data_IF_847911764698
#
_entry.id   IF_847911764698
#
_cell.length_a   1.000
_cell.length_b   1.000
_cell.length_c   1.000
_cell.angle_alpha   90.00
_cell.angle_beta   90.00
_cell.angle_gamma   90.00
#
_symmetry.space_group_name_H-M   'P 1'
#
loop_
_entity.id
_entity.type
_entity.pdbx_description
1 polymer ?
#
# COMPACT_ATOMS: atom_id res chain seq x y z
N UNK A 1 -14.75 37.62 -5.51
CA UNK A 1 -14.73 37.39 -6.44
C UNK A 1 -13.81 36.08 -6.15
N UNK A 2 -13.82 34.59 -6.46
CA UNK A 2 -13.65 33.38 -6.49
C UNK A 2 -12.56 33.11 -7.23
N UNK A 3 -11.56 32.76 -7.18
CA UNK A 3 -10.57 32.29 -7.99
C UNK A 3 -11.00 30.55 -8.09
N UNK A 4 -11.28 29.73 -9.13
CA UNK A 4 -10.92 28.43 -8.83
C UNK A 4 -9.90 28.16 -9.74
N UNK A 5 -9.09 27.25 -9.04
CA UNK A 5 -8.22 26.68 -9.53
C UNK A 5 -8.64 25.08 -9.77
N UNK A 6 -8.07 24.96 -11.18
CA UNK A 6 -8.66 23.84 -11.71
C UNK A 6 -7.17 23.04 -12.43
N UNK A 7 -6.73 21.85 -11.43
CA UNK A 7 -5.71 20.82 -11.89
C UNK A 7 -6.29 20.42 -13.13
N UNK A 8 -5.69 20.27 -14.62
CA UNK A 8 -6.03 19.75 -15.46
C UNK A 8 -4.70 19.06 -15.81
N UNK A 9 -4.76 18.18 -15.33
CA UNK A 9 -3.82 16.73 -15.30
C UNK A 9 -4.17 15.69 -16.22
N UNK A 10 -3.78 15.24 -17.51
CA UNK A 10 -4.33 14.33 -17.92
C UNK A 10 -4.31 12.77 -16.85
N UNK A 11 -5.06 12.37 -16.65
CA UNK A 11 -5.45 10.75 -16.00
C UNK A 11 -4.58 9.90 -16.12
N UNK A 12 -4.64 10.05 -17.43
CA UNK A 12 -3.81 9.02 -18.76
C UNK A 12 -2.25 8.65 -18.52
N UNK A 13 -1.29 9.89 -18.31
CA UNK A 13 0.19 9.86 -18.53
C UNK A 13 1.13 9.85 -17.36
N UNK A 14 0.21 9.60 -15.81
CA UNK A 14 1.16 9.52 -14.78
C UNK A 14 1.05 7.94 -14.74
N UNK A 15 2.54 7.50 -14.99
CA UNK A 15 2.83 5.85 -14.40
C UNK A 15 2.89 5.84 -13.37
N UNK A 16 1.77 4.94 -12.58
CA UNK A 16 2.19 4.88 -11.22
C UNK A 16 3.58 4.34 -10.49
N UNK A 17 3.80 5.26 -9.15
CA UNK A 17 5.12 4.92 -9.07
C UNK A 17 5.52 3.67 -8.43
N UNK A 18 6.96 3.81 -9.01
CA UNK A 18 7.57 2.25 -8.21
C UNK A 18 8.65 2.59 -7.01
N UNK A 19 9.18 2.01 -6.31
CA UNK A 19 10.49 1.97 -5.69
C UNK A 19 10.56 0.49 -4.75
N UNK A 20 11.97 0.37 -5.11
CA UNK A 20 12.56 -0.50 -4.95
C UNK A 20 13.39 -0.42 -3.34
N UNK A 21 13.39 -1.75 -2.75
CA UNK A 21 13.60 -1.26 -1.41
C UNK A 21 14.57 -2.57 -1.08
N UNK A 22 15.21 -2.33 0.70
CA UNK A 22 16.14 -3.95 0.83
C UNK A 22 15.10 -4.52 1.59
N UNK A 23 15.78 -5.31 1.50
CA UNK A 23 14.56 -6.15 2.67
C UNK A 23 15.16 -5.95 4.12
N UNK A 24 16.03 -5.20 4.68
CA UNK A 24 16.27 -4.54 6.06
C UNK A 24 15.28 -3.40 6.05
N UNK A 25 14.96 -2.93 4.72
CA UNK A 25 13.70 -1.90 5.17
C UNK A 25 12.44 -2.25 4.96
N UNK A 26 12.02 -3.06 4.26
CA UNK A 26 11.34 -4.27 4.18
C UNK A 26 10.42 -4.82 6.21
N UNK A 27 11.73 -4.90 5.85
CA UNK A 27 11.72 -6.13 7.90
C UNK A 27 10.83 -4.56 8.79
N UNK A 28 11.80 -3.48 8.92
CA UNK A 28 11.75 -2.26 9.56
C UNK A 28 10.14 -1.94 9.03
N UNK A 29 9.21 -1.70 8.33
CA UNK A 29 8.33 -1.60 7.41
C UNK A 29 7.14 -2.23 8.35
N UNK A 30 7.75 -4.11 7.94
CA UNK A 30 6.24 -4.82 8.73
C UNK A 30 6.36 -4.47 10.22
N UNK A 31 7.33 -4.91 10.66
CA UNK A 31 7.48 -4.28 12.42
C UNK A 31 6.86 -2.75 12.77
N UNK A 32 6.54 -1.76 11.95
CA UNK A 32 6.07 -1.04 12.09
C UNK A 32 4.74 -1.06 11.79
N UNK A 33 4.08 -1.34 10.35
CA UNK A 33 2.64 -2.66 10.40
C UNK A 33 2.18 -3.20 11.80
N UNK A 34 2.97 -4.17 12.61
CA UNK A 34 2.51 -5.02 13.39
C UNK A 34 2.09 -3.72 14.19
N UNK A 35 2.94 -3.14 14.80
CA UNK A 35 2.79 -2.35 16.04
C UNK A 35 1.62 -1.25 15.82
N UNK A 36 1.83 -0.78 14.83
CA UNK A 36 0.04 0.11 14.27
C UNK A 36 -0.96 -0.43 14.30
N UNK A 37 -1.27 -1.98 13.75
CA UNK A 37 -2.13 -2.57 13.67
C UNK A 37 -2.46 -3.37 15.28
N UNK A 38 -1.45 -3.57 16.00
CA UNK A 38 -2.02 -3.53 17.32
C UNK A 38 -2.86 -2.51 18.28
N UNK A 39 -1.68 -1.27 17.75
CA UNK A 39 -2.28 0.01 18.36
C UNK A 39 -3.42 0.90 17.96
N UNK A 40 -4.12 -0.01 16.89
CA UNK A 40 -4.93 0.38 16.09
C UNK A 40 -6.33 -0.34 16.26
N UNK A 41 -6.22 -1.80 16.25
CA UNK A 41 -7.08 -2.38 16.30
C UNK A 41 -7.92 -3.01 14.89
N UNK A 42 -6.52 -2.97 13.79
CA UNK A 42 -6.67 -3.00 12.11
C UNK A 42 -5.42 -3.97 11.53
N UNK A 43 -6.04 -4.65 11.18
CA UNK A 43 -5.22 -5.68 10.23
C UNK A 43 -4.66 -4.66 8.93
N UNK A 44 -3.30 -4.62 8.73
CA UNK A 44 -2.30 -3.53 8.27
C UNK A 44 -1.70 -4.78 7.02
N UNK A 45 -2.08 -5.85 6.81
CA UNK A 45 -0.54 -6.80 6.08
C UNK A 45 -2.14 -7.79 5.62
N UNK A 46 -2.15 -8.03 4.47
CA UNK A 46 -2.82 -9.12 4.04
C UNK A 46 -1.82 -9.85 2.80
N UNK A 47 -1.41 -11.45 2.78
CA UNK A 47 -1.31 -11.80 4.03
C UNK A 47 -0.50 -11.50 5.36
N UNK A 48 -1.05 -11.53 6.81
CA UNK A 48 -0.10 -11.85 7.67
C UNK A 48 1.06 -13.14 7.86
N UNK A 49 0.46 -14.13 8.06
CA UNK A 49 0.91 -15.46 8.12
C UNK A 49 2.14 -15.40 7.35
N UNK A 50 1.54 -15.95 6.05
CA UNK A 50 2.28 -16.03 5.05
C UNK A 50 2.73 -14.94 3.79
N UNK A 51 3.40 -14.01 3.86
CA UNK A 51 3.95 -12.86 2.44
C UNK A 51 4.80 -13.90 2.00
N UNK A 52 4.02 -14.39 0.88
CA UNK A 52 4.77 -14.99 -0.74
C UNK A 52 5.54 -14.15 -1.02
N UNK A 53 6.07 -14.36 -2.19
CA UNK A 53 6.76 -13.87 -3.16
C UNK A 53 6.02 -11.90 -3.23
N UNK A 54 4.83 -12.29 -2.81
CA UNK A 54 3.65 -10.56 -2.96
C UNK A 54 2.89 -10.63 -1.69
N UNK A 55 2.67 -9.38 -1.39
CA UNK A 55 1.56 -9.28 0.03
C UNK A 55 1.26 -7.68 -0.10
N UNK A 56 0.13 -7.31 0.30
CA UNK A 56 0.09 -5.77 0.58
C UNK A 56 -0.22 -5.18 1.78
N UNK A 57 -0.09 -4.12 1.93
CA UNK A 57 -0.24 -3.43 3.01
C UNK A 57 -1.29 -2.29 3.12
N UNK A 58 -2.26 -1.71 3.84
CA UNK A 58 -3.05 -0.96 4.31
C UNK A 58 -1.69 0.05 4.85
N UNK A 59 -1.95 1.38 4.06
CA UNK A 59 -0.92 2.68 4.69
C UNK A 59 -1.67 3.68 4.77
N UNK A 60 -2.69 3.66 4.60
CA UNK A 60 -3.76 4.89 4.90
C UNK A 60 -3.74 5.48 6.24
N UNK A 61 -3.94 4.49 6.81
CA UNK A 61 -4.11 4.51 8.93
C UNK A 61 -3.22 5.23 9.26
N UNK A 62 -1.80 5.21 8.79
CA UNK A 62 -0.29 5.67 8.92
C UNK A 62 0.36 7.00 8.90
N UNK A 63 1.04 7.80 9.71
CA UNK A 63 1.28 8.99 8.94
C UNK A 63 2.30 8.57 7.93
N UNK A 64 2.41 9.67 7.01
CA UNK A 64 3.92 9.29 5.98
C UNK A 64 4.42 8.82 6.49
N UNK A 65 5.03 10.39 7.04
CA UNK A 65 6.39 10.41 7.92
C UNK A 65 7.04 9.43 8.52
N UNK A 66 6.06 8.51 9.47
CA UNK A 66 6.52 7.49 9.86
C UNK A 66 6.76 6.09 9.32
N UNK A 67 6.04 5.98 8.16
CA UNK A 67 6.47 5.03 6.64
C UNK A 67 7.79 5.50 6.37
N UNK A 68 7.85 6.64 5.95
CA UNK A 68 9.01 7.30 5.11
C UNK A 68 10.37 7.06 6.10
N UNK A 69 10.09 6.94 7.08
CA UNK A 69 11.53 7.55 8.04
C UNK A 69 11.64 5.76 7.83
N UNK A 70 11.44 4.69 7.58
CA UNK A 70 12.02 2.95 7.56
C UNK A 70 12.70 3.16 6.13
N UNK A 71 12.44 3.90 5.80
CA UNK A 71 13.04 3.85 4.31
C UNK A 71 13.80 4.84 3.79
N UNK A 72 14.32 5.21 4.95
CA UNK A 72 15.46 6.66 4.85
C UNK A 72 14.68 7.81 3.96
N UNK A 73 13.45 8.08 4.42
CA UNK A 73 12.82 8.93 2.86
C UNK A 73 13.32 9.08 1.82
N UNK A 74 13.44 8.07 1.25
CA UNK A 74 13.72 7.43 -0.24
C UNK A 74 12.12 8.20 -1.07
N UNK A 75 12.57 9.42 -1.89
CA UNK A 75 11.76 9.87 -2.68
C UNK A 75 10.68 9.22 -3.27
N UNK A 76 11.02 8.15 -3.71
CA UNK A 76 10.21 6.98 -4.91
C UNK A 76 9.68 6.44 -3.84
N UNK A 77 9.89 6.07 -2.50
CA UNK A 77 8.75 5.71 -1.20
C UNK A 77 7.90 6.48 -1.01
N UNK A 78 8.17 7.90 -0.82
CA UNK A 78 7.47 8.92 -0.94
C UNK A 78 6.41 9.16 -1.61
N UNK A 79 6.67 9.56 -2.80
CA UNK A 79 5.35 9.16 -3.69
C UNK A 79 4.64 7.75 -3.95
N UNK A 80 5.02 6.18 -3.64
CA UNK A 80 4.11 5.60 -4.01
C UNK A 80 3.44 5.54 -2.86
N UNK A 81 3.85 6.12 -1.73
CA UNK A 81 2.83 5.87 0.02
C UNK A 81 1.60 7.41 -0.37
N UNK A 82 2.41 8.53 -0.48
CA UNK A 82 1.28 9.33 -1.16
C UNK A 82 0.96 9.10 -1.74
N UNK A 83 0.72 8.80 -2.78
CA UNK A 83 -0.22 8.11 -3.77
C UNK A 83 -0.77 7.03 -3.29
N UNK A 84 -0.40 6.21 -2.91
CA UNK A 84 -1.69 5.08 -2.09
C UNK A 84 -2.58 5.99 -0.86
N UNK A 85 -1.55 7.22 -0.31
CA UNK A 85 -2.75 7.32 0.39
C UNK A 85 -3.75 8.37 -0.07
N UNK A 86 -3.40 9.19 -0.80
CA UNK A 86 -4.61 10.08 -1.73
C UNK A 86 -5.12 9.38 -2.65
N UNK A 87 -4.97 8.65 -3.23
CA UNK A 87 -6.22 7.24 -4.13
C UNK A 87 -7.17 6.74 -2.51
N UNK A 88 -7.02 6.29 -1.84
CA UNK A 88 -7.70 5.55 -0.92
C UNK A 88 -6.95 3.87 -1.24
N UNK A 89 -5.88 3.59 -1.69
CA UNK A 89 -5.62 2.64 -1.89
C UNK A 89 -4.18 1.70 -1.10
N UNK A 90 -4.06 0.81 -1.20
CA UNK A 90 -3.13 -0.10 -0.62
C UNK A 90 -1.70 -0.12 -1.02
N UNK A 91 -0.84 -0.52 -0.16
CA UNK A 91 0.17 -0.48 -1.13
C UNK A 91 0.60 -1.89 -1.74
N UNK A 92 1.01 -2.32 -2.77
CA UNK A 92 1.78 -4.17 -3.17
C UNK A 92 3.01 -4.02 -2.62
N UNK A 93 3.71 -5.13 -2.17
CA UNK A 93 5.30 -5.52 -2.20
C UNK A 93 5.32 -6.87 -3.17
N UNK A 94 5.70 -6.86 -3.49
CA UNK A 94 6.75 -7.73 -4.49
C UNK A 94 8.27 -7.65 -4.78
N UNK A 95 8.49 -9.09 -4.32
CA UNK A 95 9.78 -9.97 -4.67
C UNK A 95 10.15 -10.28 -5.67
N UNK A 96 10.83 -9.26 -6.67
CA UNK A 96 11.28 -10.24 -8.09
C UNK A 96 12.55 -11.08 -7.88
N UNK A 97 12.63 -12.19 -7.91
CA UNK A 97 13.92 -13.23 -8.11
C UNK A 97 14.67 -12.79 -9.44
N UNK A 98 13.77 -12.37 -10.29
CA UNK A 98 15.06 -12.37 -11.22
C UNK A 98 15.94 -11.49 -11.45
N UNK A 99 15.14 -10.30 -11.12
CA UNK A 99 16.03 -8.99 -10.69
C UNK A 99 16.55 -8.63 -9.32
N UNK A 100 16.10 -9.96 -8.31
CA UNK A 100 17.13 -9.55 -7.23
C UNK A 100 16.45 -8.14 -6.32
N UNK A 101 15.09 -8.23 -6.85
CA UNK A 101 14.73 -6.76 -6.27
C UNK A 101 13.66 -7.04 -5.00
N UNK A 102 12.99 -5.85 -4.58
CA UNK A 102 12.13 -5.84 -3.69
C UNK A 102 11.44 -4.80 -3.89
N UNK A 103 9.90 -5.26 -4.97
CA UNK A 103 9.22 -3.40 -5.46
C UNK A 103 8.02 -3.18 -4.82
N UNK A 104 8.21 -1.83 -4.35
CA UNK A 104 6.37 -1.22 -3.67
C UNK A 104 5.75 -0.27 -5.08
N UNK A 105 4.34 -0.54 -4.89
CA UNK A 105 4.05 0.07 -5.79
C UNK A 105 2.74 0.83 -5.06
N UNK A 106 1.60 1.49 -6.42
CA UNK A 106 0.30 1.65 -5.32
C UNK A 106 -0.33 0.20 -5.71
N UNK A 107 -1.33 -0.48 -5.16
CA UNK A 107 -1.93 -1.53 -5.31
C UNK A 107 -3.18 -0.88 -5.92
N UNK A 108 -3.94 -2.36 -6.55
CA UNK A 108 -5.58 -1.56 -7.36
C UNK A 108 -6.78 -2.27 -5.99
N UNK A 109 -6.41 -2.53 -4.78
CA UNK A 109 -7.01 -2.60 -4.05
C UNK A 109 -7.01 -1.62 -3.09
N UNK A 110 -8.51 -1.36 -2.72
CA UNK A 110 -9.21 -0.38 -1.84
C UNK A 110 -8.21 0.00 -0.18
N UNK A 111 -7.93 0.60 0.44
CA UNK A 111 -7.86 1.14 1.59
C UNK A 111 -9.03 0.84 2.24
N UNK A 112 -10.11 1.32 1.92
CA UNK A 112 -11.26 1.53 2.30
C UNK A 112 -11.69 0.16 2.66
N UNK A 113 -12.18 -0.21 3.83
CA UNK A 113 -12.83 -1.56 3.98
C UNK A 113 -14.18 -1.84 3.26
N UNK A 114 -14.25 -2.69 2.58
CA UNK A 114 -14.97 -3.67 1.72
C UNK A 114 -14.62 -4.48 0.69
N UNK A 115 -14.27 -5.34 0.63
CA UNK A 115 -13.49 -6.57 -0.36
C UNK A 115 -14.00 -7.60 0.52
N UNK A 116 -15.23 -8.47 0.97
CA UNK A 116 -15.92 -9.46 0.17
C UNK A 116 -16.36 -9.08 -0.78
N UNK A 117 -15.87 -9.17 -1.91
CA UNK A 117 -16.72 -9.91 -3.45
C UNK A 117 -16.65 -11.42 -3.26
N UNK A 118 -17.05 -11.86 -2.46
CA UNK A 118 -17.76 -12.92 -2.78
C UNK A 118 -18.49 -13.30 -3.69
N UNK A 119 -18.40 -14.13 -4.67
CA UNK A 119 -19.31 -14.19 -5.92
C UNK A 119 -20.98 -14.72 -4.69
N UNK A 120 -21.58 -13.85 -4.51
CA UNK A 120 -22.66 -14.47 -4.16
C UNK A 120 -23.54 -15.61 -5.04
N UNK A 121 -23.43 -16.69 -4.59
CA UNK A 121 -23.84 -17.47 -5.56
C UNK A 121 -24.24 -19.09 -5.39
N UNK A 122 -24.56 -19.89 -3.82
CA UNK A 122 -24.77 -20.53 -3.75
C UNK A 122 -25.51 -21.13 -2.79
N UNK A 123 -27.08 -21.62 -2.16
CA UNK A 123 -27.66 -21.02 -0.75
C UNK A 123 -27.06 -22.82 -0.20
N UNK A 124 -27.05 -22.64 0.94
CA UNK A 124 -26.78 -23.69 2.08
C UNK A 124 -28.34 -24.09 1.70
N UNK A 125 -28.36 -25.70 1.02
CA UNK A 125 -29.60 -26.33 1.82
C UNK A 125 -28.95 -27.33 2.70
N UNK A 126 -30.53 -26.96 3.77
CA UNK A 126 -29.95 -27.65 4.83
C UNK A 126 -29.85 -29.33 5.24
#
# INVERSE_FOLDING_TARGET
MSTQFRIAVPADELTDPVAVVTARQLAAFRGLLRAEGDRLGLQLLEPDEYPGESFEARVCPIALASITARFDHDPAVIAVVEEAQFRARRVSIHRDRAAAEIRIRVALTSDRSLDSISPVGTPKRF
#
